data_IF_421017752280
#
_entry.id   IF_421017752280
#
_cell.length_a   1.000
_cell.length_b   1.000
_cell.length_c   1.000
_cell.angle_alpha   90.00
_cell.angle_beta   90.00
_cell.angle_gamma   90.00
#
_symmetry.space_group_name_H-M   'P 1'
#
loop_
_entity.id
_entity.type
_entity.pdbx_description
1 polymer ?
#
# COMPACT_ATOMS: atom_id res chain seq x y z
N UNK A 1 24.96 11.68 7.81
CA UNK A 1 25.17 10.04 6.37
C UNK A 1 23.89 9.34 6.55
N UNK A 2 22.66 9.67 6.06
CA UNK A 2 21.80 8.56 6.80
C UNK A 2 20.76 8.45 5.47
N UNK A 3 21.16 7.95 4.50
CA UNK A 3 20.48 7.97 3.45
C UNK A 3 20.23 5.99 2.91
N UNK A 4 21.28 5.24 3.84
CA UNK A 4 21.41 3.88 3.60
C UNK A 4 20.81 2.41 3.74
N UNK A 5 19.90 3.10 5.03
CA UNK A 5 18.59 2.17 5.55
C UNK A 5 17.15 2.26 4.98
N UNK A 6 16.69 2.79 3.91
CA UNK A 6 15.63 2.66 3.33
C UNK A 6 15.51 1.79 1.88
N UNK A 7 16.68 1.52 1.69
CA UNK A 7 17.12 0.91 0.32
C UNK A 7 17.19 -0.75 0.70
N UNK A 8 17.17 -0.90 1.76
CA UNK A 8 17.35 -2.32 2.49
C UNK A 8 15.60 -3.13 2.44
N UNK A 9 15.16 -2.65 2.13
CA UNK A 9 13.25 -3.24 1.79
C UNK A 9 13.05 -3.41 0.88
N UNK A 10 13.88 -3.52 -0.37
CA UNK A 10 13.78 -3.81 -1.51
C UNK A 10 14.58 -5.35 -2.23
N UNK A 11 15.20 -5.75 -0.75
CA UNK A 11 15.85 -6.79 -1.17
C UNK A 11 15.83 -8.29 -0.83
N UNK A 12 14.70 -8.46 -0.69
CA UNK A 12 13.73 -10.06 -0.39
C UNK A 12 13.01 -10.06 -1.41
N UNK A 13 14.07 -10.89 -2.36
CA UNK A 13 13.02 -11.05 -3.63
C UNK A 13 14.08 -12.17 -4.78
N UNK A 14 14.80 -12.97 -4.29
CA UNK A 14 15.25 -13.84 -5.32
C UNK A 14 15.67 -15.50 -4.79
N UNK A 15 14.53 -15.98 -4.48
CA UNK A 15 14.72 -17.33 -3.79
C UNK A 15 13.42 -18.22 -3.78
N UNK A 16 12.23 -17.84 -4.59
CA UNK A 16 11.17 -17.99 -4.68
C UNK A 16 10.65 -19.07 -6.42
N UNK A 17 11.76 -18.95 -7.27
CA UNK A 17 11.46 -18.83 -8.47
C UNK A 17 10.70 -20.64 -9.16
N UNK A 18 10.50 -21.88 -8.52
CA UNK A 18 10.94 -23.17 -9.43
C UNK A 18 9.43 -23.57 -9.18
N UNK A 19 8.65 -23.63 -8.66
CA UNK A 19 6.99 -24.20 -8.22
C UNK A 19 5.75 -23.58 -9.00
N UNK A 20 5.72 -22.54 -9.78
CA UNK A 20 4.53 -21.78 -10.15
C UNK A 20 4.52 -21.87 -11.44
N UNK A 21 5.76 -22.17 -12.15
CA UNK A 21 5.47 -22.23 -13.91
C UNK A 21 4.62 -23.86 -14.04
N UNK A 22 3.56 -24.02 -13.17
CA UNK A 22 2.10 -24.88 -14.11
C UNK A 22 1.41 -24.03 -15.56
N UNK A 23 1.39 -24.77 -16.46
CA UNK A 23 1.22 -24.14 -18.17
C UNK A 23 0.06 -23.17 -17.86
N UNK A 24 0.57 -21.61 -18.03
CA UNK A 24 -0.64 -20.73 -18.16
C UNK A 24 -1.29 -20.61 -19.46
N UNK A 25 -2.23 -21.23 -19.85
CA UNK A 25 -2.89 -21.00 -20.98
C UNK A 25 -2.86 -19.37 -21.20
N UNK A 26 -2.89 -19.07 -22.85
CA UNK A 26 -3.23 -17.08 -22.85
C UNK A 26 -4.39 -16.99 -22.36
N UNK A 27 -5.55 -17.87 -21.69
CA UNK A 27 -6.60 -17.14 -21.11
C UNK A 27 -6.20 -16.88 -19.89
N UNK A 28 -6.10 -18.00 -19.47
CA UNK A 28 -5.32 -17.41 -18.12
C UNK A 28 -4.22 -16.33 -17.55
N UNK A 29 -3.34 -15.96 -18.59
CA UNK A 29 -2.29 -15.19 -18.53
C UNK A 29 -3.36 -13.41 -18.66
N UNK A 30 -4.49 -13.48 -19.62
CA UNK A 30 -4.92 -12.13 -19.56
C UNK A 30 -5.73 -12.00 -17.74
N UNK A 31 -6.33 -13.23 -16.99
CA UNK A 31 -6.71 -13.10 -16.18
C UNK A 31 -5.89 -13.04 -14.82
N UNK A 32 -4.75 -13.20 -15.20
CA UNK A 32 -3.80 -13.06 -14.31
C UNK A 32 -3.39 -11.43 -14.31
N UNK A 33 -2.88 -10.74 -15.50
CA UNK A 33 -3.00 -9.71 -15.70
C UNK A 33 -4.02 -8.71 -15.02
N UNK A 34 -5.05 -8.90 -15.29
CA UNK A 34 -6.59 -8.09 -14.81
C UNK A 34 -6.43 -8.60 -12.97
N UNK A 35 -6.18 -9.66 -12.57
CA UNK A 35 -5.39 -9.84 -11.10
C UNK A 35 -5.07 -8.71 -10.80
N UNK A 36 -3.87 -8.51 -11.57
CA UNK A 36 -2.55 -7.57 -11.41
C UNK A 36 -3.37 -6.18 -11.49
N UNK A 37 -4.26 -5.90 -12.04
CA UNK A 37 -4.83 -4.50 -12.79
C UNK A 37 -5.53 -3.93 -11.07
N UNK A 38 -6.28 -4.87 -10.61
CA UNK A 38 -7.40 -5.03 -9.36
C UNK A 38 -6.07 -4.77 -8.01
N UNK A 39 -5.26 -5.24 -8.21
CA UNK A 39 -4.03 -4.88 -7.02
C UNK A 39 -3.67 -3.77 -7.20
N UNK A 40 -3.24 -3.33 -8.07
CA UNK A 40 -2.51 -2.00 -8.46
C UNK A 40 -3.63 -0.68 -8.12
N UNK A 41 -4.63 -1.26 -8.61
CA UNK A 41 -6.41 -0.34 -8.26
C UNK A 41 -6.29 -0.28 -6.62
N UNK A 42 -6.30 -1.02 -5.81
CA UNK A 42 -6.83 -1.06 -4.65
C UNK A 42 -5.49 -0.22 -3.75
N UNK A 43 -4.21 -1.04 -3.98
CA UNK A 43 -3.19 -0.69 -3.55
C UNK A 43 -3.42 0.94 -3.67
N UNK A 44 -3.17 1.55 -4.94
CA UNK A 44 -3.46 3.16 -4.86
C UNK A 44 -4.28 3.92 -3.78
N UNK A 45 -6.06 3.64 -4.05
CA UNK A 45 -6.80 3.67 -3.19
C UNK A 45 -6.18 3.94 -1.87
N UNK A 46 -5.83 2.60 -1.33
CA UNK A 46 -5.33 2.83 0.33
C UNK A 46 -4.12 3.89 0.19
N UNK A 47 -3.27 4.09 -0.96
CA UNK A 47 -1.66 5.10 -0.90
C UNK A 47 -2.77 6.52 -0.92
N UNK A 48 -3.28 6.64 -1.81
CA UNK A 48 -4.32 8.13 -1.88
C UNK A 48 -5.19 8.52 -0.30
N UNK A 49 -5.35 7.15 0.14
CA UNK A 49 -6.41 7.72 1.45
C UNK A 49 -5.34 7.80 2.68
N UNK A 50 -3.83 7.45 2.54
CA UNK A 50 -2.91 7.59 3.50
C UNK A 50 -1.95 9.45 3.09
N UNK A 51 -2.03 9.72 2.17
CA UNK A 51 -1.44 11.20 1.61
C UNK A 51 -0.82 11.52 2.45
N UNK A 52 -1.86 12.33 3.28
CA UNK A 52 -1.72 13.36 4.32
C UNK A 52 -1.08 13.19 5.68
N UNK A 53 -1.26 11.46 6.27
CA UNK A 53 -0.70 11.47 7.06
C UNK A 53 0.61 10.18 7.21
N UNK A 54 1.08 9.78 5.75
CA UNK A 54 2.22 9.14 4.91
C UNK A 54 3.15 10.45 5.02
N UNK A 55 4.61 10.25 5.48
CA UNK A 55 5.58 11.18 4.51
C UNK A 55 5.37 11.41 3.41
N UNK A 56 5.86 12.89 3.27
CA UNK A 56 5.82 12.66 1.34
C UNK A 56 6.84 12.03 0.74
N UNK A 57 8.25 11.52 1.50
CA UNK A 57 8.93 10.79 0.72
C UNK A 57 8.51 9.29 0.26
N UNK A 58 7.97 8.83 1.59
CA UNK A 58 7.40 7.25 1.18
C UNK A 58 6.13 7.39 0.37
N UNK A 59 5.05 8.30 0.09
CA UNK A 59 3.98 8.85 -0.80
C UNK A 59 4.78 8.63 -1.95
N UNK A 60 5.58 9.66 -2.32
CA UNK A 60 6.25 9.57 -3.55
C UNK A 60 6.93 8.57 -3.89
N UNK A 61 7.32 8.02 -3.37
CA UNK A 61 8.37 6.28 -3.61
C UNK A 61 7.29 5.37 -3.92
N UNK A 62 5.95 5.39 -3.35
CA UNK A 62 5.48 3.87 -3.75
C UNK A 62 5.03 4.42 -4.76
N UNK A 63 4.49 5.76 -5.40
CA UNK A 63 3.74 6.52 -6.57
C UNK A 63 4.74 6.16 -7.88
N UNK A 64 5.77 6.55 -7.34
CA UNK A 64 6.70 6.11 -8.70
C UNK A 64 6.68 4.65 -9.22
N UNK A 65 7.17 3.66 -7.70
CA UNK A 65 6.67 2.20 -8.11
C UNK A 65 5.24 2.16 -8.29
N UNK A 66 4.14 2.41 -8.58
CA UNK A 66 2.85 2.61 -8.61
C UNK A 66 2.87 2.59 -10.29
N UNK A 67 3.61 4.01 -10.44
CA UNK A 67 3.35 4.10 -12.40
C UNK A 67 4.13 3.26 -13.10
N UNK A 68 6.03 2.71 -12.16
CA UNK A 68 6.22 2.02 -12.92
C UNK A 68 5.32 0.70 -13.53
N UNK A 69 4.28 0.09 -11.93
CA UNK A 69 3.78 -1.14 -12.51
C UNK A 69 3.05 -0.90 -13.42
N UNK A 70 1.88 -0.21 -13.30
CA UNK A 70 0.91 0.08 -14.28
C UNK A 70 1.27 0.09 -15.48
N UNK A 71 2.51 0.78 -16.29
CA UNK A 71 2.95 0.66 -17.01
C UNK A 71 3.63 -0.54 -17.77
N UNK A 72 4.21 -1.54 -16.81
CA UNK A 72 4.68 -3.02 -17.05
C UNK A 72 3.31 -3.80 -17.67
N UNK A 73 2.23 -3.49 -16.87
CA UNK A 73 0.61 -4.05 -17.15
C UNK A 73 0.42 -3.77 -18.02
N UNK A 74 0.29 -2.55 -19.18
CA UNK A 74 0.00 -2.30 -20.00
C UNK A 74 0.74 -2.42 -20.80
N UNK A 75 2.25 -2.97 -21.17
CA UNK A 75 2.86 -3.47 -21.73
C UNK A 75 2.96 -5.27 -21.48
N UNK A 76 2.94 -5.90 -20.92
CA UNK A 76 2.31 -7.13 -21.12
C UNK A 76 1.03 -7.53 -21.60
N UNK A 77 0.11 -7.16 -21.65
CA UNK A 77 -1.23 -7.01 -21.60
C UNK A 77 -1.19 -6.53 -23.24
N UNK A 78 -0.53 -5.79 -23.98
CA UNK A 78 -0.41 -5.90 -25.35
C UNK A 78 0.28 -7.09 -25.70
N UNK A 79 1.01 -7.26 -25.20
CA UNK A 79 1.91 -8.60 -25.74
C UNK A 79 0.91 -9.69 -25.73
N UNK A 80 0.42 -9.95 -24.44
CA UNK A 80 -0.84 -11.45 -24.45
C UNK A 80 -1.59 -10.91 -25.44
N UNK A 81 -2.26 -9.39 -25.65
CA UNK A 81 -3.32 -9.86 -26.88
C UNK A 81 -2.79 -9.95 -28.43
N UNK A 82 -1.33 -9.35 -28.57
CA UNK A 82 -0.77 -9.86 -29.86
C UNK A 82 -0.10 -11.32 -29.71
N UNK A 83 -0.01 -12.09 -29.27
CA UNK A 83 -0.05 -13.57 -28.86
C UNK A 83 -1.23 -14.28 -29.28
N UNK A 84 -2.16 -14.00 -28.50
CA UNK A 84 -3.68 -14.04 -28.54
C UNK A 84 -3.74 -14.10 -30.10
N UNK A 85 -3.65 -13.02 -30.93
CA UNK A 85 -4.19 -12.83 -32.63
C UNK A 85 -3.26 -13.30 -33.10
N UNK A 86 -1.88 -14.01 -32.92
CA UNK A 86 -1.32 -14.55 -33.95
C UNK A 86 -1.03 -15.90 -33.78
N UNK A 87 -1.79 -16.16 -32.44
CA UNK A 87 -1.61 -18.25 -32.46
C UNK A 87 -3.33 -18.39 -33.19
N UNK A 88 -4.44 -17.45 -33.22
CA UNK A 88 -5.86 -17.71 -34.14
C UNK A 88 -5.48 -17.53 -35.42
N UNK A 89 -4.50 -16.39 -36.06
CA UNK A 89 -4.11 -16.23 -37.44
C UNK A 89 -3.36 -17.80 -38.06
N UNK A 90 -2.46 -18.23 -36.94
CA UNK A 90 -1.44 -19.15 -37.99
C UNK A 90 -1.69 -20.75 -37.43
N UNK A 91 -2.32 -20.99 -37.09
CA UNK A 91 -2.69 -22.24 -36.12
C UNK A 91 -1.63 -23.09 -35.68
N UNK A 92 -0.54 -22.67 -35.96
CA UNK A 92 0.79 -23.00 -34.74
C UNK A 92 0.99 -22.64 -34.24
N UNK A 93 0.89 -23.63 -32.44
CA UNK A 93 1.43 -23.04 -31.12
C UNK A 93 2.56 -22.83 -31.26
N UNK A 94 3.21 -21.49 -31.79
CA UNK A 94 4.61 -21.48 -31.29
C UNK A 94 5.05 -21.76 -30.16
N UNK A 95 5.40 -22.56 -29.22
CA UNK A 95 5.84 -22.37 -27.90
C UNK A 95 6.82 -21.80 -27.25
N UNK A 96 7.67 -21.08 -28.16
CA UNK A 96 8.99 -20.12 -28.03
C UNK A 96 8.18 -18.36 -26.66
N UNK A 97 7.65 -17.88 -27.69
CA UNK A 97 6.99 -16.48 -27.32
C UNK A 97 5.68 -16.66 -26.16
N UNK A 98 4.79 -17.71 -26.20
CA UNK A 98 4.08 -17.62 -24.85
C UNK A 98 4.42 -17.83 -23.63
N UNK A 99 5.91 -18.54 -23.61
CA UNK A 99 6.61 -19.17 -22.50
C UNK A 99 7.69 -17.78 -21.96
N UNK A 100 7.73 -16.72 -22.49
CA UNK A 100 8.70 -15.57 -21.93
C UNK A 100 7.17 -14.62 -21.44
N UNK A 101 5.85 -14.67 -22.02
CA UNK A 101 4.71 -13.77 -21.72
C UNK A 101 4.42 -14.41 -20.51
N UNK A 102 4.26 -15.61 -20.06
CA UNK A 102 3.90 -16.42 -19.16
C UNK A 102 4.48 -16.10 -18.20
N UNK A 103 5.97 -15.83 -18.43
CA UNK A 103 6.90 -15.87 -17.01
C UNK A 103 6.94 -14.22 -16.81
N UNK A 104 6.60 -13.52 -18.09
CA UNK A 104 6.68 -11.82 -17.57
C UNK A 104 5.40 -11.40 -16.23
N UNK A 105 4.23 -12.47 -17.01
CA UNK A 105 2.72 -12.10 -16.22
C UNK A 105 3.21 -12.70 -15.14
N UNK A 106 3.71 -13.89 -14.78
CA UNK A 106 3.87 -14.27 -13.12
C UNK A 106 5.10 -13.43 -12.34
N UNK A 107 5.75 -13.20 -12.72
CA UNK A 107 7.23 -11.73 -12.02
C UNK A 107 6.04 -10.57 -11.76
N UNK A 108 5.28 -10.13 -12.70
CA UNK A 108 4.33 -8.88 -12.82
C UNK A 108 3.10 -9.06 -11.22
N UNK A 109 2.65 -10.53 -11.53
CA UNK A 109 1.74 -10.61 -10.58
C UNK A 109 2.94 -10.63 -8.82
N UNK A 110 4.11 -11.25 -8.63
CA UNK A 110 4.60 -11.19 -7.31
C UNK A 110 4.73 -9.84 -7.53
N UNK A 111 5.17 -8.86 -8.59
CA UNK A 111 5.73 -7.34 -7.89
C UNK A 111 4.63 -6.87 -7.52
N UNK A 112 3.05 -7.03 -8.19
CA UNK A 112 2.03 -6.19 -7.73
C UNK A 112 1.59 -6.76 -5.96
N UNK A 113 2.02 -8.03 -5.76
CA UNK A 113 1.36 -8.50 -4.72
C UNK A 113 2.80 -7.85 -3.49
N UNK A 114 4.17 -8.06 -3.89
CA UNK A 114 4.70 -7.43 -3.00
C UNK A 114 4.32 -6.17 -2.53
N UNK A 115 4.25 -5.54 -4.06
CA UNK A 115 3.72 -3.96 -3.61
C UNK A 115 2.49 -3.38 -3.00
N UNK A 116 1.61 -4.24 -2.94
CA UNK A 116 0.55 -4.32 -2.12
C UNK A 116 0.85 -4.31 -0.61
N UNK A 117 1.56 -5.60 0.20
CA UNK A 117 1.63 -6.00 0.79
C UNK A 117 2.57 -4.51 2.04
N UNK A 118 4.09 -3.91 0.78
CA UNK A 118 4.50 -2.98 1.23
C UNK A 118 3.69 -1.08 1.41
N UNK A 119 3.00 -1.73 0.74
CA UNK A 119 1.77 -0.10 0.76
C UNK A 119 1.06 -0.25 1.78
N UNK A 120 0.36 -1.29 2.31
CA UNK A 120 -0.70 -1.74 3.24
C UNK A 120 0.24 -1.55 4.79
N UNK A 121 1.38 -1.83 4.55
CA UNK A 121 2.42 -2.03 5.85
C UNK A 121 3.19 -0.91 5.98
N UNK A 122 3.00 -0.23 5.47
CA UNK A 122 3.54 1.96 5.24
C UNK A 122 2.26 2.19 5.65
N UNK A 123 1.45 2.54 5.02
CA UNK A 123 0.02 2.79 5.34
C UNK A 123 -0.44 2.17 7.09
N UNK A 124 -0.51 1.05 7.48
CA UNK A 124 -1.29 1.45 8.95
C UNK A 124 0.28 1.89 9.84
N UNK A 125 1.11 2.05 9.71
CA UNK A 125 2.34 2.36 10.19
C UNK A 125 2.39 4.02 10.42
N UNK A 126 2.10 4.73 8.89
CA UNK A 126 1.44 6.02 9.13
C UNK A 126 0.18 6.21 10.39
N UNK A 127 -0.82 5.22 10.00
CA UNK A 127 -2.30 5.48 10.89
C UNK A 127 -1.64 5.29 12.06
N UNK A 128 -1.05 4.50 12.81
CA UNK A 128 -0.62 4.15 13.86
C UNK A 128 -0.22 5.30 14.56
N UNK A 129 1.08 5.60 13.23
CA UNK A 129 1.53 7.26 14.21
C UNK A 129 0.80 8.28 14.28
N UNK A 130 0.01 8.60 13.32
CA UNK A 130 -1.00 9.79 13.47
C UNK A 130 -2.17 9.38 14.56
N UNK A 131 -2.55 8.30 14.66
CA UNK A 131 -3.18 8.23 16.44
C UNK A 131 -2.49 8.10 17.49
N UNK A 132 -1.35 7.88 17.74
CA UNK A 132 -0.21 8.62 18.65
C UNK A 132 -0.16 9.79 18.73
N UNK A 133 -0.07 10.43 17.80
CA UNK A 133 0.05 12.06 17.73
C UNK A 133 -1.02 12.78 18.17
N UNK A 134 -2.28 12.09 17.28
CA UNK A 134 -3.97 12.73 17.93
C UNK A 134 -3.93 12.37 19.87
N UNK A 135 -3.92 11.48 20.21
CA UNK A 135 -3.93 10.49 21.61
C UNK A 135 -2.92 11.78 22.52
N UNK A 136 -1.57 12.37 21.99
CA UNK A 136 -0.89 12.77 22.84
C UNK A 136 -1.07 14.40 23.14
N UNK A 137 -1.55 15.14 21.95
CA UNK A 137 -2.65 15.93 21.45
C UNK A 137 -3.82 16.28 22.50
N UNK A 138 -4.60 15.31 22.15
CA UNK A 138 -5.50 15.31 23.41
C UNK A 138 -5.37 15.34 24.98
N UNK A 139 -4.37 14.50 25.22
CA UNK A 139 -3.78 14.21 26.61
C UNK A 139 -3.50 15.47 27.15
N UNK A 140 -2.93 16.49 26.67
CA UNK A 140 -2.20 17.66 26.74
C UNK A 140 -3.29 18.43 26.84
N UNK A 141 -4.26 18.55 25.84
CA UNK A 141 -5.07 19.42 25.98
C UNK A 141 -6.62 19.28 26.54
N UNK A 142 -6.11 18.47 27.35
CA UNK A 142 -7.33 18.18 28.42
C UNK A 142 -7.14 19.09 29.82
N UNK A 143 -7.79 20.23 29.77
CA UNK A 143 -7.57 20.86 31.16
C UNK A 143 -8.01 19.72 32.41
N UNK A 144 -6.67 19.89 33.13
CA UNK A 144 -7.05 19.53 34.43
C UNK A 144 -8.40 20.04 34.95
N UNK A 145 -9.33 19.34 35.50
CA UNK A 145 -10.79 19.05 35.94
C UNK A 145 -10.72 20.35 37.41
N UNK A 146 -10.72 21.56 37.15
CA UNK A 146 -10.51 22.97 38.04
C UNK A 146 -10.22 22.12 39.97
N UNK A 147 -9.04 22.63 39.82
CA UNK A 147 -8.37 22.95 40.99
C UNK A 147 -9.39 23.78 41.91
N UNK A 148 -10.72 23.28 42.61
CA UNK A 148 -11.37 23.92 43.41
C UNK A 148 -11.09 24.84 43.99
N UNK A 149 -10.71 26.30 43.87
CA UNK A 149 -10.41 27.04 44.60
C UNK A 149 -12.14 27.39 45.45
N UNK A 150 -11.50 26.64 46.16
CA UNK A 150 -12.43 26.72 47.92
C UNK A 150 -12.70 28.70 48.10
N UNK A 151 -13.48 29.10 47.47
CA UNK A 151 -14.07 30.39 47.94
C UNK A 151 -14.16 30.17 49.63
N UNK A 152 -13.42 30.74 50.26
CA UNK A 152 -13.97 31.20 51.82
C UNK A 152 -15.59 31.72 51.68
N UNK A 153 -16.42 30.94 52.58
CA UNK A 153 -17.40 31.14 52.94
C UNK A 153 -17.46 32.50 53.57
N UNK A 154 -17.97 33.75 53.10
CA UNK A 154 -18.01 34.60 53.88
C UNK A 154 -18.72 34.23 55.38
N UNK A 155 -18.35 34.47 56.37
CA UNK A 155 -18.50 34.88 58.04
C UNK A 155 -19.90 34.76 58.34
N UNK A 156 -21.20 33.91 58.67
CA UNK A 156 -22.45 34.35 58.88
C UNK A 156 -22.52 35.46 59.92
N UNK A 157 -23.03 36.41 60.41
CA UNK A 157 -23.11 37.12 61.30
C UNK A 157 -24.28 36.12 62.63
N UNK A 158 -23.51 36.30 63.87
CA UNK A 158 -24.19 35.49 64.49
C UNK A 158 -26.03 36.40 65.17
N UNK A 159 -26.74 36.08 65.66
CA UNK A 159 -28.33 36.62 66.10
C UNK A 159 -28.08 36.77 67.35
N UNK A 160 -27.78 38.06 67.61
CA UNK A 160 -27.91 38.82 69.27
C UNK A 160 -29.27 38.85 69.39
N UNK A 161 -29.24 37.86 70.54
CA UNK A 161 -30.86 37.73 71.16
C UNK A 161 -30.92 38.96 71.86
N UNK A 162 -31.55 39.95 72.52
CA UNK A 162 -32.08 40.92 73.08
C UNK A 162 -33.52 40.57 73.74
#
# INVERSE_FOLDING_TARGET
MVWSKIVQVFSLGSQWGDNTIRLIEGENALKMVQRVEGILEDSMRVLESHERVMSSGEFNAFSIKHRHLVLKVVEVKQEVHRDRNQSVLSGNPVGRGTDRIVRDVVRLQHQAEIYQQDVLTASRRAQDHEEETFMKRYLEDTPHPMGVRLIPLPDRPQPTFS
#
